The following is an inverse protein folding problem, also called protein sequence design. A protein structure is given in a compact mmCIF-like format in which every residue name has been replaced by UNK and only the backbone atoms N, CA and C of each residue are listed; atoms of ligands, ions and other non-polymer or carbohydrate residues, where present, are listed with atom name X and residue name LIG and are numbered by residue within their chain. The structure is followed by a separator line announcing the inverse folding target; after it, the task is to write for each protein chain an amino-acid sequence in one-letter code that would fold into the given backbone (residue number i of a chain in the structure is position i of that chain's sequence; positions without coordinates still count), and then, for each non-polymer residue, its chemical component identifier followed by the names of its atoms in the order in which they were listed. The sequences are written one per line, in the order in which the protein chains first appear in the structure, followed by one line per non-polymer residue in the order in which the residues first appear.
data_IF_224117891344
#
_entry.id   IF_224117891344
#
_cell.length_a   1.000
_cell.length_b   1.000
_cell.length_c   1.000
_cell.angle_alpha   90.00
_cell.angle_beta   90.00
_cell.angle_gamma   90.00
#
_symmetry.space_group_name_H-M   'P 1'
#
loop_
_entity.id
_entity.type
_entity.pdbx_description
1 polymer ?
#
# COMPACT_ATOMS: atom_id res chain seq x y z
N UNK A 1 21.76 25.12 0.59
CA UNK A 1 21.65 25.03 -1.01
C UNK A 1 20.20 24.48 -1.58
N UNK A 2 19.49 25.21 -2.05
CA UNK A 2 18.00 24.42 -2.45
C UNK A 2 18.44 23.27 -3.06
N UNK A 3 17.50 22.47 -3.00
CA UNK A 3 17.87 20.92 -3.27
C UNK A 3 17.67 20.84 -4.94
N UNK A 4 16.92 21.57 -5.53
CA UNK A 4 16.90 21.86 -6.62
C UNK A 4 18.36 22.48 -7.56
N UNK A 5 19.47 23.49 -6.81
CA UNK A 5 20.53 23.83 -6.93
C UNK A 5 21.64 22.73 -6.71
N UNK A 6 21.57 21.46 -5.91
CA UNK A 6 22.16 20.59 -5.58
C UNK A 6 22.26 19.73 -7.01
N UNK A 7 20.79 19.45 -7.11
CA UNK A 7 20.54 18.22 -8.41
C UNK A 7 21.01 19.03 -9.75
N UNK A 8 20.64 20.46 -10.09
CA UNK A 8 21.25 20.51 -11.34
C UNK A 8 22.95 20.93 -11.53
N UNK A 9 23.31 20.83 -10.18
CA UNK A 9 25.11 21.07 -9.83
C UNK A 9 25.50 19.91 -9.97
N UNK A 10 24.95 19.20 -9.90
CA UNK A 10 25.06 17.40 -9.93
C UNK A 10 24.84 17.26 -11.47
N UNK A 11 24.17 17.20 -11.79
CA UNK A 11 24.22 17.35 -13.36
C UNK A 11 25.00 18.00 -14.11
N UNK A 12 25.26 19.18 -13.71
CA UNK A 12 26.20 20.61 -14.70
C UNK A 12 25.16 21.35 -15.67
N UNK A 13 24.11 20.84 -15.12
CA UNK A 13 22.83 21.77 -15.59
C UNK A 13 22.98 23.22 -15.36
N UNK A 14 22.61 24.10 -16.47
CA UNK A 14 22.18 26.08 -16.21
C UNK A 14 21.11 25.85 -15.26
N UNK A 15 21.21 27.05 -14.71
CA UNK A 15 20.23 27.85 -13.79
C UNK A 15 18.78 27.97 -14.58
N UNK A 16 18.99 28.40 -15.96
CA UNK A 16 17.66 28.11 -16.72
C UNK A 16 17.21 27.02 -17.54
N UNK A 17 18.15 25.63 -17.15
CA UNK A 17 17.35 24.68 -17.45
C UNK A 17 15.88 24.21 -17.17
N UNK A 18 15.29 24.01 -18.29
CA UNK A 18 13.86 23.79 -18.56
C UNK A 18 14.18 22.04 -18.64
N UNK A 19 13.18 21.05 -18.51
CA UNK A 19 12.24 21.20 -16.80
C UNK A 19 12.55 21.79 -15.43
N UNK A 20 12.68 22.16 -14.78
CA UNK A 20 13.29 22.77 -13.28
C UNK A 20 12.78 21.33 -12.31
N UNK A 21 13.67 21.45 -11.17
CA UNK A 21 13.85 20.06 -10.18
C UNK A 21 12.49 20.66 -9.15
N UNK A 22 12.00 22.14 -9.02
CA UNK A 22 11.49 22.20 -8.05
C UNK A 22 10.10 22.35 -8.53
N UNK A 23 10.01 22.98 -10.10
CA UNK A 23 8.61 23.62 -10.18
C UNK A 23 7.93 21.72 -11.45
N UNK A 24 8.83 21.88 -11.58
CA UNK A 24 8.14 20.71 -12.98
C UNK A 24 9.12 18.97 -12.66
N UNK A 25 8.61 18.54 -11.25
CA UNK A 25 9.85 17.58 -10.74
C UNK A 25 9.70 16.32 -11.20
N UNK A 26 7.92 16.18 -11.79
CA UNK A 26 7.78 14.56 -12.59
C UNK A 26 8.17 15.31 -14.08
N UNK A 27 8.11 15.84 -14.84
CA UNK A 27 8.58 15.64 -16.44
C UNK A 27 10.64 15.94 -16.46
N UNK A 28 10.43 16.67 -14.91
CA UNK A 28 12.13 16.64 -14.65
C UNK A 28 12.84 15.09 -14.74
N UNK A 29 12.45 14.33 -13.73
CA UNK A 29 12.72 12.82 -13.51
C UNK A 29 12.19 11.87 -14.59
N UNK A 30 11.68 12.44 -15.53
CA UNK A 30 11.27 11.69 -16.73
C UNK A 30 12.29 11.83 -17.37
N UNK A 31 13.16 12.36 -17.42
CA UNK A 31 14.48 13.20 -18.27
C UNK A 31 15.90 12.55 -17.47
N UNK A 32 15.63 12.63 -16.19
CA UNK A 32 17.13 12.35 -15.32
C UNK A 32 16.96 11.84 -14.58
N UNK A 33 15.50 10.65 -14.34
CA UNK A 33 16.22 9.65 -13.32
C UNK A 33 17.23 8.67 -12.95
N UNK A 34 17.46 8.06 -14.56
CA UNK A 34 18.48 7.37 -14.18
C UNK A 34 19.69 7.88 -14.17
N UNK A 35 20.29 9.14 -14.63
CA UNK A 35 21.36 9.84 -13.98
C UNK A 35 21.59 10.16 -12.84
N UNK A 36 20.80 10.43 -11.69
CA UNK A 36 20.55 10.95 -10.63
C UNK A 36 20.67 9.26 -9.78
N UNK A 37 21.57 9.62 -8.59
CA UNK A 37 22.31 8.45 -7.68
C UNK A 37 20.41 8.98 -6.78
N UNK A 38 20.54 7.79 -5.93
CA UNK A 38 19.76 7.54 -5.16
C UNK A 38 18.76 8.34 -3.38
N UNK A 39 20.16 8.62 -3.26
CA UNK A 39 20.07 9.77 -2.09
C UNK A 39 19.67 11.03 -2.76
N UNK A 40 19.81 11.43 -3.74
CA UNK A 40 19.71 12.42 -4.77
C UNK A 40 17.95 12.34 -4.91
N UNK A 41 17.24 11.19 -5.18
CA UNK A 41 16.20 10.88 -6.16
C UNK A 41 15.36 10.77 -4.95
N UNK A 42 15.82 10.47 -3.33
CA UNK A 42 14.84 10.57 -2.34
C UNK A 42 14.36 11.79 -1.75
N UNK A 43 15.04 13.05 -2.15
CA UNK A 43 14.37 14.26 -2.03
C UNK A 43 13.59 14.65 -3.02
N UNK A 44 12.84 14.24 -3.97
CA UNK A 44 12.12 14.35 -4.70
C UNK A 44 10.82 14.27 -3.83
N UNK A 45 11.11 13.14 -2.86
CA UNK A 45 9.44 12.43 -2.07
C UNK A 45 9.02 13.63 -1.54
N UNK A 46 9.92 14.84 -1.02
CA UNK A 46 9.02 15.55 -0.23
C UNK A 46 8.45 16.99 -1.29
N UNK A 47 8.76 16.83 -2.76
CA UNK A 47 7.85 17.59 -3.32
C UNK A 47 6.92 17.14 -4.16
N UNK A 48 6.85 15.55 -4.02
CA UNK A 48 6.24 14.35 -5.47
C UNK A 48 5.33 13.75 -4.39
N UNK A 49 4.00 13.36 -4.80
CA UNK A 49 3.08 12.20 -3.99
C UNK A 49 3.43 11.10 -4.50
N UNK A 50 3.59 10.31 -4.10
CA UNK A 50 3.32 8.51 -4.57
C UNK A 50 2.76 8.40 -6.06
N UNK A 51 1.78 9.00 -6.58
CA UNK A 51 0.50 9.13 -7.21
C UNK A 51 1.08 9.60 -8.27
N UNK A 52 1.47 10.91 -8.09
CA UNK A 52 2.32 11.66 -9.14
C UNK A 52 3.42 11.30 -9.71
N UNK A 53 4.29 10.41 -9.03
CA UNK A 53 5.53 9.89 -9.42
C UNK A 53 5.35 8.55 -10.34
N UNK A 54 3.86 7.98 -10.63
CA UNK A 54 3.17 6.87 -11.37
C UNK A 54 2.89 7.65 -12.73
N UNK A 55 2.99 8.76 -13.14
CA UNK A 55 3.31 9.23 -14.35
C UNK A 55 4.79 8.93 -14.95
N UNK A 56 5.37 8.63 -14.36
CA UNK A 56 6.91 8.48 -14.60
C UNK A 56 6.83 6.55 -15.04
N UNK A 57 7.12 6.35 -16.11
CA UNK A 57 6.32 4.57 -16.59
C UNK A 57 7.78 4.19 -15.98
N UNK A 58 9.24 4.04 -15.48
CA UNK A 58 10.06 3.53 -15.23
C UNK A 58 9.68 3.40 -13.56
N UNK A 59 8.88 4.48 -13.06
CA UNK A 59 8.79 3.67 -11.44
C UNK A 59 7.64 2.86 -11.15
N UNK A 60 6.34 3.30 -12.13
CA UNK A 60 5.25 2.25 -12.54
C UNK A 60 5.95 0.89 -12.93
N UNK A 61 6.96 0.85 -13.36
CA UNK A 61 7.50 -0.66 -13.47
C UNK A 61 8.03 -1.42 -12.27
N UNK A 62 8.99 -0.34 -11.83
CA UNK A 62 9.57 -0.45 -10.49
C UNK A 62 8.67 -1.54 -9.21
N UNK A 63 7.46 -0.65 -9.41
CA UNK A 63 6.34 -1.17 -8.37
C UNK A 63 5.64 -2.69 -8.39
N UNK A 64 5.12 -2.47 -10.45
CA UNK A 64 4.49 -3.91 -10.65
C UNK A 64 5.94 -4.80 -10.38
N UNK A 65 7.08 -4.79 -10.14
CA UNK A 65 7.97 -5.69 -10.62
C UNK A 65 7.86 -5.78 -8.61
N UNK A 66 8.21 -5.24 -7.54
CA UNK A 66 8.29 -5.37 -5.98
C UNK A 66 6.56 -5.78 -5.98
N UNK A 67 5.68 -5.64 -6.23
CA UNK A 67 4.20 -5.93 -6.25
C UNK A 67 4.28 -7.54 -6.51
N UNK A 68 4.88 -8.27 -7.63
CA UNK A 68 4.94 -9.39 -8.39
C UNK A 68 5.43 -10.67 -7.38
N UNK A 69 6.93 -9.83 -6.13
CA UNK A 69 7.69 -10.29 -5.65
C UNK A 69 6.48 -11.04 -4.19
N UNK A 70 5.09 -10.63 -4.63
CA UNK A 70 4.56 -10.65 -3.35
C UNK A 70 4.86 -10.38 -2.24
N UNK A 71 5.06 -9.18 -2.03
CA UNK A 71 6.02 -8.59 -0.31
C UNK A 71 5.15 -8.89 0.94
N UNK A 72 5.49 -9.38 1.59
CA UNK A 72 4.90 -9.66 3.00
C UNK A 72 3.62 -8.36 3.36
N UNK A 73 4.33 -7.17 3.23
CA UNK A 73 3.57 -5.76 3.64
C UNK A 73 2.55 -5.92 2.52
N UNK A 74 2.21 -6.26 1.55
CA UNK A 74 1.08 -6.16 0.90
C UNK A 74 0.07 -7.50 0.59
N UNK A 75 0.42 -8.47 1.70
CA UNK A 75 -0.12 -9.76 1.97
C UNK A 75 -1.13 -9.55 2.61
N UNK A 76 -2.57 -10.34 2.44
CA UNK A 76 -3.67 -9.88 3.11
C UNK A 76 -3.22 -9.74 4.59
N UNK A 77 -2.55 -10.88 6.07
CA UNK A 77 -2.17 -10.36 6.96
C UNK A 77 -1.41 -8.52 7.39
N UNK A 78 -1.00 -8.34 7.06
CA UNK A 78 -0.43 -7.16 6.80
C UNK A 78 -1.30 -5.72 6.34
N UNK A 79 -2.07 -5.77 5.38
CA UNK A 79 -2.90 -5.10 4.14
C UNK A 79 -4.20 -4.63 5.64
N UNK A 80 -4.95 -5.92 5.51
CA UNK A 80 -5.92 -6.20 6.85
C UNK A 80 -5.64 -4.75 7.87
N UNK A 81 -4.47 -5.29 8.50
CA UNK A 81 -3.96 -4.27 9.96
C UNK A 81 -3.92 -2.75 9.73
N UNK A 82 -2.84 -2.56 8.06
CA UNK A 82 -2.65 -1.26 7.78
C UNK A 82 -3.71 -0.88 7.52
N UNK A 83 -4.64 -1.07 6.46
CA UNK A 83 -5.39 -0.59 5.67
C UNK A 83 -6.88 -1.62 5.86
N UNK A 84 -7.63 -1.45 6.98
CA UNK A 84 -8.43 -2.53 7.19
C UNK A 84 -9.92 -1.67 6.76
N UNK A 85 -10.09 -0.34 6.43
CA UNK A 85 -11.30 0.44 5.40
C UNK A 85 -11.59 -0.20 4.15
N UNK A 86 -10.17 -0.82 3.43
CA UNK A 86 -10.22 -1.19 1.98
C UNK A 86 -10.81 -2.79 1.77
N UNK A 87 -11.16 -2.97 3.46
CA UNK A 87 -11.36 -4.26 3.06
C UNK A 87 -13.08 -4.63 3.35
N UNK A 88 -13.71 -5.51 2.50
CA UNK A 88 -14.84 -5.30 2.96
C UNK A 88 -15.19 -6.70 3.11
N UNK A 89 -14.67 -7.53 3.69
CA UNK A 89 -15.20 -9.24 3.95
C UNK A 89 -16.07 -9.13 4.95
N UNK A 90 -17.54 -10.08 4.84
CA UNK A 90 -18.57 -10.16 5.96
C UNK A 90 -18.01 -10.73 7.38
N UNK A 91 -16.49 -10.38 7.63
CA UNK A 91 -16.02 -10.48 9.02
C UNK A 91 -16.36 -10.04 10.26
N UNK A 92 -16.76 -10.53 11.16
CA UNK A 92 -17.05 -9.82 12.79
C UNK A 92 -15.60 -8.88 12.84
N UNK A 93 -15.20 -8.11 12.53
CA UNK A 93 -14.38 -7.34 12.53
C UNK A 93 -13.59 -7.32 14.08
N UNK A 94 -12.23 -7.45 14.06
CA UNK A 94 -11.51 -7.58 15.17
C UNK A 94 -11.84 -9.48 15.68
N UNK A 95 -12.29 -10.53 14.96
CA UNK A 95 -12.50 -11.73 15.25
C UNK A 95 -11.24 -12.60 14.99
N UNK A 96 -10.08 -12.13 13.68
CA UNK A 96 -8.94 -12.84 14.21
C UNK A 96 -8.37 -12.55 15.08
N UNK A 97 -7.96 -11.25 15.32
CA UNK A 97 -7.11 -10.74 16.61
C UNK A 97 -7.37 -11.29 17.75
N UNK A 98 -8.96 -11.51 17.95
CA UNK A 98 -9.30 -12.01 19.42
C UNK A 98 -8.96 -13.45 19.19
N UNK A 99 -9.06 -14.14 18.09
CA UNK A 99 -8.35 -15.81 17.99
C UNK A 99 -7.33 -15.94 18.37
N UNK A 100 -6.19 -15.32 17.31
CA UNK A 100 -5.20 -15.01 17.74
C UNK A 100 -4.42 -14.70 19.47
N UNK A 101 -5.18 -13.38 20.14
CA UNK A 101 -4.98 -12.97 21.46
C UNK A 101 -5.34 -14.48 22.38
N UNK A 102 -6.35 -15.31 21.70
CA UNK A 102 -7.28 -16.62 22.76
C UNK A 102 -5.96 -17.57 22.51
N UNK A 103 -5.79 -18.04 21.57
CA UNK A 103 -4.52 -18.89 20.94
C UNK A 103 -3.12 -18.69 21.97
N UNK A 104 -3.00 -17.46 21.78
CA UNK A 104 -1.63 -16.98 22.66
C UNK A 104 -2.17 -17.15 24.34
N UNK A 105 -2.86 -16.83 24.60
CA UNK A 105 -3.48 -16.73 25.96
C UNK A 105 -3.57 -18.26 26.80
N UNK A 106 -3.90 -19.22 25.41
CA UNK A 106 -4.16 -20.65 25.94
C UNK A 106 -2.95 -21.60 25.75
N UNK A 107 -1.42 -20.66 24.82
CA UNK A 107 -0.82 -21.67 24.35
C UNK A 107 0.44 -21.17 25.11
N UNK A 108 0.97 -19.73 25.41
CA UNK A 108 2.03 -19.08 25.55
C UNK A 108 1.93 -18.36 26.64
N UNK A 109 0.90 -18.03 26.76
CA UNK A 109 0.66 -17.69 28.23
C UNK A 109 1.09 -18.15 29.63
N UNK A 110 1.99 -17.53 30.35
CA UNK A 110 2.88 -18.73 31.41
C UNK A 110 3.09 -20.11 31.34
N UNK A 111 3.55 -19.99 29.77
CA UNK A 111 3.63 -21.54 29.29
C UNK A 111 2.50 -22.32 29.28
N UNK A 112 1.96 -22.30 29.00
CA UNK A 112 0.32 -22.84 29.25
C UNK A 112 0.01 -23.23 30.46
N UNK A 113 0.69 -22.65 31.32
CA UNK A 113 0.11 -22.91 32.69
C UNK A 113 -1.26 -22.86 33.32
N UNK A 114 -2.73 -23.34 33.06
CA UNK A 114 -3.98 -22.87 33.47
C UNK A 114 -4.09 -22.76 34.67
N UNK A 115 -3.61 -23.04 35.57
CA UNK A 115 -3.36 -23.03 37.04
C UNK A 115 -4.14 -22.04 37.76
N UNK A 116 -3.87 -20.78 37.50
CA UNK A 116 -4.42 -19.62 38.24
C UNK A 116 -5.38 -19.01 37.54
N UNK A 117 -5.80 -19.23 36.51
CA UNK A 117 -6.54 -18.08 35.71
C UNK A 117 -7.85 -19.27 35.18
N UNK A 118 -8.52 -20.52 35.13
CA UNK A 118 -9.44 -21.28 35.06
C UNK A 118 -9.37 -21.95 33.45
N UNK A 119 -9.03 -22.90 33.16
CA UNK A 119 -9.08 -23.22 31.80
C UNK A 119 -9.91 -21.95 30.36
N UNK A 120 -9.34 -21.62 29.73
CA UNK A 120 -10.23 -20.54 28.73
C UNK A 120 -10.79 -19.43 29.22
N UNK A 121 -10.58 -19.40 30.13
CA UNK A 121 -11.70 -18.25 30.85
C UNK A 121 -10.99 -16.47 30.87
N UNK A 122 -9.43 -16.58 30.50
CA UNK A 122 -8.50 -15.63 30.51
C UNK A 122 -8.84 -15.49 28.84
N UNK A 123 -8.56 -16.25 28.20
CA UNK A 123 -8.58 -16.71 26.23
C UNK A 123 -9.84 -16.07 26.31
N UNK A 124 -10.54 -16.34 26.38
CA UNK A 124 -12.13 -15.76 26.48
C UNK A 124 -12.03 -14.82 26.47
N UNK A 125 -12.15 -13.87 27.72
CA UNK A 125 -11.76 -12.81 27.99
C UNK A 125 -11.02 -11.78 27.02
N UNK A 126 -9.47 -12.01 26.92
CA UNK A 126 -8.53 -10.87 26.18
C UNK A 126 -8.97 -11.43 25.01
N UNK A 127 -9.57 -12.53 24.00
CA UNK A 127 -9.98 -12.40 22.98
C UNK A 127 -10.95 -11.56 22.33
N UNK A 128 -11.84 -11.41 23.65
CA UNK A 128 -13.22 -10.22 23.70
C UNK A 128 -12.68 -8.96 24.24
N UNK A 129 -11.74 -8.76 24.56
CA UNK A 129 -11.21 -7.16 24.72
C UNK A 129 -10.61 -6.97 23.69
N UNK A 130 -9.91 -7.81 22.78
CA UNK A 130 -9.05 -7.47 22.02
C UNK A 130 -9.99 -7.15 20.32
N UNK A 131 -11.29 -8.04 20.41
CA UNK A 131 -12.78 -7.96 19.46
C UNK A 131 -13.10 -6.53 19.96
N UNK A 132 -13.09 -6.05 20.94
CA UNK A 132 -13.94 -4.90 21.39
C UNK A 132 -12.64 -3.57 21.32
N UNK A 133 -11.57 -3.80 21.22
CA UNK A 133 -10.36 -2.61 20.67
C UNK A 133 -10.29 -2.51 19.62
N UNK A 134 -10.47 -3.49 18.92
CA UNK A 134 -10.07 -3.54 17.19
C UNK A 134 -11.55 -2.78 16.73
N UNK A 135 -12.58 -3.35 17.27
CA UNK A 135 -13.91 -2.72 16.89
C UNK A 135 -14.39 -0.97 16.85
N UNK A 136 -13.46 -0.63 18.19
CA UNK A 136 -13.65 1.14 18.41
C UNK A 136 -12.47 1.73 17.67
N UNK A 137 -11.24 0.90 17.33
CA UNK A 137 -10.35 1.49 16.46
C UNK A 137 -10.75 1.60 15.27
N UNK A 138 -12.22 0.65 14.55
CA UNK A 138 -12.37 0.83 12.97
C UNK A 138 -13.26 2.08 13.27
N UNK A 139 -14.04 2.32 14.53
CA UNK A 139 -14.84 3.37 14.76
C UNK A 139 -14.43 4.67 14.87
N UNK A 140 -13.47 4.63 15.22
CA UNK A 140 -12.93 6.14 15.50
C UNK A 140 -11.98 6.22 14.06
N UNK A 141 -11.31 5.43 13.23
CA UNK A 141 -10.73 5.75 11.53
C UNK A 141 -12.25 6.24 10.77
N UNK A 142 -13.73 5.22 10.69
CA UNK A 142 -14.51 5.90 10.16
C UNK A 142 -15.08 7.25 10.57
N UNK A 143 -14.93 7.68 11.91
CA UNK A 143 -14.78 9.02 12.35
C UNK A 143 -14.77 10.45 11.76
N UNK A 144 -12.93 9.88 11.68
CA UNK A 144 -12.02 10.67 11.44
C UNK A 144 -11.86 10.67 9.77
N UNK A 145 -12.41 9.68 8.77
CA UNK A 145 -12.33 9.97 7.64
C UNK A 145 -13.70 10.34 7.05
N UNK A 146 -14.54 10.18 7.87
CA UNK A 146 -16.11 11.06 7.70
C UNK A 146 -16.07 12.84 7.82
N UNK A 147 -15.35 12.58 8.74
CA UNK A 147 -14.85 14.29 9.53
C UNK A 147 -14.02 14.95 8.48
N UNK A 148 -13.21 14.28 7.63
CA UNK A 148 -11.71 15.10 6.86
C UNK A 148 -12.47 14.91 5.56
N UNK A 149 -13.61 14.20 5.41
CA UNK A 149 -14.47 14.24 3.80
C UNK A 149 -16.01 14.57 3.79
N UNK A 150 -15.93 15.61 5.04
CA UNK A 150 -17.35 16.71 5.11
C UNK A 150 -17.65 17.44 3.50
N UNK A 151 -18.63 16.51 2.92
CA UNK A 151 -19.42 16.81 1.88
C UNK A 151 -20.61 16.92 2.99
N UNK A 152 -20.94 18.64 2.73
CA UNK A 152 -22.46 18.79 2.91
C UNK A 152 -23.76 18.33 2.27
N UNK A 153 -24.45 17.30 2.79
CA UNK A 153 -24.82 16.42 2.66
C UNK A 153 -26.49 17.87 2.01
N UNK A 154 -26.72 17.85 0.78
CA UNK A 154 -27.82 18.65 0.34
C UNK A 154 -28.81 17.15 0.20
N UNK A 155 -30.11 17.07 1.17
CA UNK A 155 -30.63 16.16 1.27
C UNK A 155 -31.96 16.12 -0.17
N UNK A 156 -30.79 15.18 -0.96
CA UNK A 156 -32.06 14.83 -2.27
C UNK A 156 -32.59 13.13 -2.00
N UNK A 157 -33.84 13.41 -1.66
CA UNK A 157 -34.81 12.39 -1.35
C UNK A 157 -35.73 12.18 -2.49
N UNK A 158 -34.75 11.06 -3.28
CA UNK A 158 -35.46 10.31 -4.48
C UNK A 158 -35.62 8.88 -4.06
N UNK A 159 -36.41 8.65 -3.42
CA UNK A 159 -37.22 7.43 -3.23
C UNK A 159 -37.36 6.53 -5.08
N UNK A 160 -36.33 5.89 -5.65
CA UNK A 160 -37.07 4.72 -6.50
C UNK A 160 -35.51 3.89 -6.64
N UNK A 161 -35.11 3.15 -5.88
CA UNK A 161 -34.41 2.23 -5.70
C UNK A 161 -35.08 0.79 -5.42
N UNK A 162 -35.45 0.00 -6.95
CA UNK A 162 -35.66 -1.66 -7.00
C UNK A 162 -35.11 -2.39 -6.12
N UNK A 163 -35.53 -3.50 -5.36
CA UNK A 163 -34.59 -3.77 -4.58
C UNK A 163 -33.92 -4.77 -5.52
N UNK A 164 -31.99 -4.65 -6.01
CA UNK A 164 -31.18 -5.23 -6.32
C UNK A 164 -31.06 -6.38 -5.04
N UNK A 165 -31.34 -7.52 -6.03
CA UNK A 165 -31.19 -9.02 -5.00
C UNK A 165 -30.09 -9.16 -4.73
N UNK A 166 -30.19 -9.98 -3.28
CA UNK A 166 -29.54 -10.25 -2.59
C UNK A 166 -28.11 -10.13 -2.73
N UNK A 167 -27.15 -9.53 -2.80
CA UNK A 167 -25.87 -9.62 -3.52
C UNK A 167 -25.12 -11.02 -3.11
N UNK A 168 -24.43 -11.65 -4.29
CA UNK A 168 -24.02 -12.61 -4.65
C UNK A 168 -22.71 -13.02 -3.14
N UNK A 169 -22.96 -13.64 -2.17
CA UNK A 169 -21.99 -13.74 -1.02
C UNK A 169 -20.53 -14.23 -1.46
N UNK A 170 -19.97 -13.32 -2.08
CA UNK A 170 -18.35 -13.79 -2.55
C UNK A 170 -18.10 -14.77 -0.52
N UNK A 171 -17.35 -15.57 -1.11
CA UNK A 171 -16.52 -16.52 -0.15
C UNK A 171 -15.75 -15.98 0.85
N UNK A 172 -15.78 -16.41 1.73
CA UNK A 172 -14.19 -15.53 2.74
C UNK A 172 -12.94 -15.58 1.78
N UNK A 173 -12.56 -17.17 0.95
CA UNK A 173 -11.61 -16.73 0.22
C UNK A 173 -11.25 -15.75 -1.11
N UNK A 174 -12.74 -15.80 -1.58
CA UNK A 174 -12.90 -14.91 -2.88
C UNK A 174 -12.70 -13.45 -2.09
N UNK A 175 -13.52 -12.89 -0.94
CA UNK A 175 -12.56 -11.77 -0.26
C UNK A 175 -11.47 -11.64 0.01
N UNK A 176 -11.29 -12.37 0.23
CA UNK A 176 -9.57 -11.98 0.62
C UNK A 176 -8.52 -12.43 -0.77
N UNK A 177 -8.96 -12.82 -1.67
CA UNK A 177 -8.30 -12.67 -3.17
C UNK A 177 -8.29 -11.46 -3.35
N UNK A 178 -9.68 -11.02 -3.65
CA UNK A 178 -10.07 -9.64 -4.28
C UNK A 178 -9.51 -8.78 -3.24
N UNK A 179 -9.20 -8.39 -2.40
CA UNK A 179 -8.84 -7.61 -1.30
C UNK A 179 -6.84 -7.81 -1.56
N UNK A 180 -6.39 -8.37 -1.23
CA UNK A 180 -5.08 -8.82 -1.91
C UNK A 180 -4.79 -8.16 -2.99
N UNK A 181 -5.51 -8.35 -4.21
CA UNK A 181 -5.80 -7.75 -5.82
C UNK A 181 -5.70 -6.14 -5.75
N UNK A 182 -6.71 -5.74 -4.92
CA UNK A 182 -6.84 -3.85 -4.89
C UNK A 182 -5.72 -3.62 -4.09
N UNK A 183 -5.30 -4.19 -3.11
CA UNK A 183 -4.20 -3.92 -2.48
C UNK A 183 -2.86 -3.75 -2.95
N UNK A 184 -2.74 -4.45 -3.95
CA UNK A 184 -1.67 -4.09 -5.41
C UNK A 184 -1.86 -3.43 -6.24
N UNK A 185 -3.08 -3.27 -6.53
CA UNK A 185 -3.57 -2.34 -7.81
C UNK A 185 -3.47 -1.29 -7.28
N UNK A 186 -3.89 -0.38 -5.91
CA UNK A 186 -3.41 0.70 -5.24
C UNK A 186 -2.06 0.81 -5.34
N UNK A 187 -1.16 0.19 -4.39
CA UNK A 187 -0.27 0.14 -4.51
C UNK A 187 0.95 0.90 -5.80
N UNK A 188 0.67 0.26 -6.65
CA UNK A 188 0.81 0.15 -8.14
C UNK A 188 0.83 2.18 -8.79
N UNK A 189 -0.49 2.47 -8.30
CA UNK A 189 -0.83 3.73 -8.31
C UNK A 189 -0.50 4.31 -7.42
N UNK A 190 0.13 4.20 -6.46
CA UNK A 190 0.11 5.25 -5.43
C UNK A 190 -1.45 5.78 -4.77
N UNK A 191 -1.81 5.21 -4.60
CA UNK A 191 -3.16 5.22 -3.92
C UNK A 191 -3.65 4.36 -2.72
N UNK A 192 -2.73 3.83 -1.58
CA UNK A 192 -2.11 3.54 -0.64
C UNK A 192 -2.19 4.65 0.19
N UNK A 193 -2.89 4.84 0.97
CA UNK A 193 -2.98 5.95 2.21
C UNK A 193 -1.64 6.24 3.01
N UNK A 194 -1.28 6.58 4.05
CA UNK A 194 -0.24 6.08 5.39
C UNK A 194 0.01 4.79 5.42
N UNK A 195 1.20 4.62 5.10
CA UNK A 195 1.53 3.29 5.67
C UNK A 195 2.40 2.39 4.65
N UNK A 196 2.65 2.80 3.52
CA UNK A 196 3.93 2.25 2.93
C UNK A 196 4.82 3.08 2.35
N UNK A 197 5.87 2.62 2.46
CA UNK A 197 7.64 4.04 2.10
C UNK A 197 7.69 3.33 0.47
N UNK A 198 6.62 4.40 0.05
CA UNK A 198 7.05 4.09 -1.44
C UNK A 198 8.17 4.42 -2.07
N UNK A 199 9.23 5.18 -1.15
CA UNK A 199 10.57 5.90 -1.45
C UNK A 199 11.87 4.85 -1.41
N UNK A 200 11.32 3.68 -0.82
CA UNK A 200 12.40 2.71 -1.23
C UNK A 200 12.29 2.19 -1.95
N UNK A 201 11.18 2.22 -2.96
CA UNK A 201 10.74 1.39 -4.18
C UNK A 201 10.56 2.13 -4.85
N UNK A 202 10.59 3.18 -5.17
CA UNK A 202 10.26 4.43 -6.16
C UNK A 202 11.90 4.88 -7.03
N UNK A 203 13.02 4.63 -5.94
CA UNK A 203 14.29 5.05 -6.19
C UNK A 203 15.25 3.50 -5.91
N UNK A 204 14.81 2.11 -5.77
CA UNK A 204 15.27 1.35 -6.08
C UNK A 204 15.87 0.67 -7.81
N UNK A 205 16.89 1.01 -8.18
CA UNK A 205 17.41 0.94 -9.28
C UNK A 205 17.36 -0.38 -9.46
N UNK A 206 17.94 -1.60 -8.75
CA UNK A 206 17.81 -2.73 -8.24
C UNK A 206 16.64 -3.46 -9.24
N UNK A 207 15.60 -3.43 -8.88
CA UNK A 207 14.27 -3.14 -9.68
C UNK A 207 14.12 -2.80 -11.15
N UNK A 208 15.17 -2.05 -11.81
CA UNK A 208 15.27 -2.21 -13.21
C UNK A 208 16.28 -3.27 -14.04
N UNK A 209 16.89 -3.87 -13.38
CA UNK A 209 17.97 -5.05 -13.44
C UNK A 209 17.13 -5.87 -14.62
N UNK A 210 16.42 -6.50 -14.28
CA UNK A 210 15.23 -7.78 -15.18
C UNK A 210 15.40 -7.07 -16.49
N UNK A 211 15.03 -5.70 -16.45
CA UNK A 211 14.39 -5.16 -17.72
C UNK A 211 15.65 -5.13 -18.77
N UNK A 212 16.86 -5.09 -18.53
CA UNK A 212 17.74 -4.92 -19.49
C UNK A 212 18.56 -6.56 -20.17
N UNK A 213 18.47 -7.34 -18.88
CA UNK A 213 18.50 -8.35 -18.87
C UNK A 213 17.36 -9.08 -19.91
N UNK A 214 15.99 -8.90 -19.85
CA UNK A 214 15.18 -9.47 -20.76
C UNK A 214 15.00 -8.90 -22.29
N UNK A 215 15.24 -7.37 -21.95
CA UNK A 215 16.02 -6.88 -23.04
C UNK A 215 17.06 -7.48 -24.14
N UNK A 216 17.71 -7.26 -23.68
CA UNK A 216 18.97 -8.18 -24.25
C UNK A 216 18.97 -9.24 -24.46
N UNK A 217 18.45 -10.24 -23.84
CA UNK A 217 18.12 -11.71 -24.23
C UNK A 217 16.89 -12.19 -25.56
N UNK A 218 16.07 -11.20 -25.52
CA UNK A 218 15.20 -10.84 -26.75
C UNK A 218 15.97 -9.99 -28.30
N UNK A 219 17.05 -9.38 -27.92
CA UNK A 219 17.82 -8.65 -28.95
C UNK A 219 18.67 -10.23 -29.13
N UNK A 220 19.01 -11.42 -28.68
CA UNK A 220 20.14 -12.40 -29.32
C UNK A 220 18.98 -13.63 -30.01
N UNK A 221 17.60 -13.29 -29.13
CA UNK A 221 16.80 -14.72 -30.06
C UNK A 221 16.74 -14.21 -31.47
N UNK A 222 16.59 -12.40 -32.17
CA UNK A 222 16.53 -12.07 -32.88
C UNK A 222 17.60 -12.50 -34.26
N UNK A 223 18.67 -12.66 -34.13
CA UNK A 223 19.89 -13.32 -34.50
C UNK A 223 19.84 -14.85 -35.15
N UNK A 224 18.89 -15.69 -34.34
CA UNK A 224 19.18 -17.38 -34.35
C UNK A 224 18.52 -17.61 -35.97
N UNK A 225 17.82 -16.82 -36.14
CA UNK A 225 16.67 -17.12 -37.72
C UNK A 225 17.18 -16.81 -38.89
N UNK A 226 18.11 -16.95 -39.93
CA UNK A 226 18.78 -16.88 -40.81
C UNK A 226 19.35 -17.62 -41.49
#
# INVERSE_FOLDING_TARGET
MAFADTIRSYLGLSADSQPDPASEPIDFLKLHLRELPPHLLAQFSTVTTPKDRTQIPLIRNRRLRYASTNPPELGFSAARTTWPMLYEGQGRRGQSEGEEERNWAERDFLQGSTKHVGKGRLANLLGGYEEEREAERFRSLRRERNEAEFVPEEESDSDDEEPAGPPEQMTEEESRAAFERLIRERFIYGLLDDGMDYGKIDWDEQLDSEDDREREERWFDEEEDE
#
